data_IF_775795410696
#
_entry.id   IF_775795410696
#
_cell.length_a   1.000
_cell.length_b   1.000
_cell.length_c   1.000
_cell.angle_alpha   90.00
_cell.angle_beta   90.00
_cell.angle_gamma   90.00
#
_symmetry.space_group_name_H-M   'P 1'
#
loop_
_entity.id
_entity.type
_entity.pdbx_description
1 polymer ?
#
# COMPACT_ATOMS: atom_id res chain seq x y z
N UNK A 1 25.84 10.85 -71.02
CA UNK A 1 25.11 11.40 -70.22
C UNK A 1 25.23 12.78 -70.71
N UNK A 2 26.22 13.50 -71.42
CA UNK A 2 26.62 14.55 -71.98
C UNK A 2 25.48 14.92 -73.19
N UNK A 3 25.35 13.43 -74.43
CA UNK A 3 25.35 13.40 -75.48
C UNK A 3 23.63 13.27 -75.92
N UNK A 4 22.69 13.20 -74.37
CA UNK A 4 21.25 13.49 -74.35
C UNK A 4 21.24 14.72 -74.23
N UNK A 5 21.63 15.60 -73.70
CA UNK A 5 21.24 16.99 -73.81
C UNK A 5 21.70 18.02 -75.03
N UNK A 6 22.66 17.64 -75.65
CA UNK A 6 22.70 18.60 -76.65
C UNK A 6 21.78 18.27 -78.26
N UNK A 7 20.86 17.17 -77.90
CA UNK A 7 19.71 16.57 -79.04
C UNK A 7 18.03 17.56 -78.53
N UNK A 8 18.19 17.73 -77.36
CA UNK A 8 16.65 19.15 -76.98
C UNK A 8 16.90 19.84 -77.19
N UNK A 9 15.69 20.49 -77.90
CA UNK A 9 15.25 21.86 -78.27
C UNK A 9 14.82 22.31 -77.52
N UNK A 10 15.05 23.80 -77.24
CA UNK A 10 14.70 25.02 -75.69
C UNK A 10 13.60 24.82 -75.41
N UNK A 11 12.53 24.11 -76.21
CA UNK A 11 11.16 24.07 -75.17
C UNK A 11 10.95 22.29 -74.39
N UNK A 12 12.21 21.68 -74.57
CA UNK A 12 11.99 20.07 -74.00
C UNK A 12 12.52 20.24 -72.69
N UNK A 13 13.66 21.07 -72.94
CA UNK A 13 14.75 21.09 -71.65
C UNK A 13 14.10 22.08 -70.47
N UNK A 14 12.72 22.81 -70.65
CA UNK A 14 11.94 23.49 -69.60
C UNK A 14 10.94 22.25 -68.96
N UNK A 15 10.34 21.40 -70.18
CA UNK A 15 9.45 20.59 -69.28
C UNK A 15 10.41 19.43 -68.47
N UNK A 16 11.94 18.80 -69.11
CA UNK A 16 12.70 17.81 -68.41
C UNK A 16 13.26 18.71 -66.80
N UNK A 17 13.16 19.99 -67.14
CA UNK A 17 13.86 20.43 -65.60
C UNK A 17 12.55 20.83 -64.56
N UNK A 18 11.61 21.03 -65.15
CA UNK A 18 10.05 20.88 -64.79
C UNK A 18 9.99 19.88 -63.60
N UNK A 19 9.70 18.39 -64.66
CA UNK A 19 9.55 17.39 -64.40
C UNK A 19 10.46 17.11 -62.97
N UNK A 20 11.97 17.13 -63.32
CA UNK A 20 12.75 16.97 -62.60
C UNK A 20 12.89 17.90 -61.02
N UNK A 21 12.36 19.22 -61.07
CA UNK A 21 11.98 19.81 -60.00
C UNK A 21 10.96 19.30 -59.09
N UNK A 22 10.26 18.73 -59.77
CA UNK A 22 8.68 18.25 -59.02
C UNK A 22 9.12 17.27 -58.58
N UNK A 23 9.82 16.30 -58.97
CA UNK A 23 10.16 15.03 -59.03
C UNK A 23 11.29 15.09 -57.69
N UNK A 24 12.27 16.34 -57.15
CA UNK A 24 13.02 16.30 -56.16
C UNK A 24 12.12 16.96 -55.06
N UNK A 25 11.30 17.90 -55.40
CA UNK A 25 10.80 18.92 -54.60
C UNK A 25 9.71 17.37 -53.98
N UNK A 26 8.66 16.51 -54.15
CA UNK A 26 8.50 15.39 -54.12
C UNK A 26 9.00 14.39 -53.04
N UNK A 27 10.26 14.48 -53.31
CA UNK A 27 10.89 13.40 -52.91
C UNK A 27 11.74 14.15 -51.52
N UNK A 28 11.82 15.36 -51.26
CA UNK A 28 12.27 16.63 -50.01
C UNK A 28 11.22 16.61 -48.92
N UNK A 29 9.65 16.52 -49.59
CA UNK A 29 8.48 16.28 -48.54
C UNK A 29 8.72 14.85 -47.94
N UNK A 30 8.83 14.06 -49.03
CA UNK A 30 8.93 12.45 -48.65
C UNK A 30 9.91 12.10 -47.83
N UNK A 31 11.27 12.93 -47.76
CA UNK A 31 12.23 11.95 -46.91
C UNK A 31 13.11 13.30 -46.03
N UNK A 32 12.42 14.62 -46.34
CA UNK A 32 12.99 15.14 -44.87
C UNK A 32 11.84 15.88 -43.85
N UNK A 33 10.75 16.35 -44.49
CA UNK A 33 9.42 16.90 -44.10
C UNK A 33 9.06 15.92 -43.25
N UNK A 34 8.15 14.96 -44.03
CA UNK A 34 7.77 13.63 -43.49
C UNK A 34 8.13 13.34 -42.08
N UNK A 35 9.59 12.57 -42.15
CA UNK A 35 10.60 12.14 -40.97
C UNK A 35 10.77 13.21 -39.98
N UNK A 36 10.65 14.35 -40.31
CA UNK A 36 11.02 15.69 -39.56
C UNK A 36 9.55 15.99 -38.64
N UNK A 37 8.62 15.55 -38.68
CA UNK A 37 7.23 15.55 -38.20
C UNK A 37 6.75 14.64 -37.38
N UNK A 38 7.34 13.01 -37.86
CA UNK A 38 7.08 12.13 -37.11
C UNK A 38 8.09 11.98 -36.22
N UNK A 39 9.30 12.20 -36.40
CA UNK A 39 10.19 12.39 -35.64
C UNK A 39 9.87 13.44 -34.19
N UNK A 40 9.11 14.45 -34.26
CA UNK A 40 9.13 15.59 -33.41
C UNK A 40 7.70 14.94 -32.38
N UNK A 41 6.46 14.52 -33.42
CA UNK A 41 5.75 13.22 -32.40
C UNK A 41 5.93 11.97 -31.66
N UNK A 42 7.14 11.73 -32.09
CA UNK A 42 7.55 10.48 -31.83
C UNK A 42 8.15 11.20 -30.15
N UNK A 43 8.56 11.68 -30.10
CA UNK A 43 9.39 12.60 -28.99
C UNK A 43 8.52 12.86 -27.70
N UNK A 44 7.34 13.94 -28.61
CA UNK A 44 6.79 14.60 -27.36
C UNK A 44 5.66 13.30 -26.69
N UNK A 45 5.60 12.30 -27.53
CA UNK A 45 4.71 10.97 -26.96
C UNK A 45 5.44 10.44 -26.10
N UNK A 46 7.01 10.21 -26.06
CA UNK A 46 7.51 9.76 -25.16
C UNK A 46 7.13 10.33 -24.33
N UNK A 47 8.04 11.75 -23.56
CA UNK A 47 7.63 12.63 -22.97
C UNK A 47 6.17 12.56 -22.06
N UNK A 48 5.10 12.27 -22.77
CA UNK A 48 4.04 13.07 -21.87
C UNK A 48 3.70 11.39 -21.27
N UNK A 49 4.12 10.35 -22.35
CA UNK A 49 4.30 9.20 -21.20
C UNK A 49 4.86 8.68 -20.25
N UNK A 50 6.49 9.00 -20.33
CA UNK A 50 7.06 9.83 -18.98
C UNK A 50 6.55 10.28 -17.67
N UNK A 51 5.95 11.08 -18.31
CA UNK A 51 5.58 12.51 -17.05
C UNK A 51 4.44 11.23 -16.77
N UNK A 52 3.82 10.90 -16.80
CA UNK A 52 2.32 10.21 -15.96
C UNK A 52 3.01 8.97 -15.85
N UNK A 53 4.41 8.27 -16.30
CA UNK A 53 4.98 7.22 -15.01
C UNK A 53 5.51 7.67 -14.03
N UNK A 54 6.37 8.76 -14.25
CA UNK A 54 6.95 9.70 -12.93
C UNK A 54 5.78 9.94 -11.95
N UNK A 55 4.50 10.54 -12.22
CA UNK A 55 3.34 10.96 -11.64
C UNK A 55 2.79 9.80 -10.96
N UNK A 56 2.93 8.98 -11.53
CA UNK A 56 2.34 7.24 -10.76
C UNK A 56 2.90 6.50 -10.02
N UNK A 57 4.73 7.17 -10.44
CA UNK A 57 5.18 6.25 -9.22
C UNK A 57 5.66 7.48 -7.90
N UNK A 58 5.36 8.85 -8.25
CA UNK A 58 5.06 9.49 -7.09
C UNK A 58 4.10 9.40 -6.28
N UNK A 59 2.91 9.10 -6.38
CA UNK A 59 1.97 8.60 -5.90
C UNK A 59 2.06 7.24 -5.37
N UNK A 60 2.41 6.32 -5.98
CA UNK A 60 2.83 5.23 -5.39
C UNK A 60 3.85 4.83 -4.49
N UNK A 61 5.49 5.71 -4.32
CA UNK A 61 5.66 5.85 -3.65
C UNK A 61 5.85 6.43 -2.34
N UNK A 62 4.66 7.69 -2.34
CA UNK A 62 4.40 8.04 -1.09
C UNK A 62 3.35 7.23 -0.42
N UNK A 63 2.41 6.23 -1.01
CA UNK A 63 1.69 5.01 -0.48
C UNK A 63 3.15 4.12 0.50
N UNK A 64 4.09 4.07 -0.48
CA UNK A 64 4.94 2.93 0.21
C UNK A 64 5.78 3.81 1.12
N UNK A 65 5.79 4.85 1.15
CA UNK A 65 7.15 5.79 1.89
C UNK A 65 5.93 5.47 3.58
N UNK A 66 4.88 5.71 3.28
CA UNK A 66 3.86 5.58 4.51
C UNK A 66 3.85 4.00 5.27
N UNK A 67 3.80 2.84 4.07
CA UNK A 67 3.83 1.79 4.45
C UNK A 67 5.44 1.15 5.22
N UNK A 68 5.99 1.73 4.76
CA UNK A 68 7.47 1.54 5.47
C UNK A 68 7.91 2.00 6.91
N UNK A 69 7.63 2.93 6.74
CA UNK A 69 7.24 3.52 8.13
C UNK A 69 6.63 2.99 9.15
N UNK A 70 5.48 2.80 9.07
CA UNK A 70 4.56 1.59 9.94
C UNK A 70 5.27 0.30 10.03
N UNK A 71 5.78 -0.23 8.91
CA UNK A 71 6.72 -1.39 9.22
C UNK A 71 8.03 -1.53 10.26
N UNK A 72 8.48 -0.54 9.80
CA UNK A 72 9.81 0.19 10.91
C UNK A 72 9.15 0.73 12.55
N UNK A 73 8.01 1.00 12.73
CA UNK A 73 7.65 1.42 13.88
C UNK A 73 7.10 -0.30 14.63
N UNK A 74 6.24 -0.97 13.74
CA UNK A 74 6.34 -2.17 14.39
C UNK A 74 7.43 -3.06 15.01
N UNK A 75 8.78 -3.07 13.83
CA UNK A 75 9.90 -3.76 14.26
C UNK A 75 10.41 -3.11 15.27
N UNK A 76 10.27 -1.86 15.58
CA UNK A 76 11.29 -1.27 16.56
C UNK A 76 10.37 -1.82 18.23
N UNK A 77 9.12 -2.01 17.93
CA UNK A 77 8.49 -1.98 19.60
C UNK A 77 8.70 -3.49 19.02
N UNK A 78 9.18 -4.61 18.95
CA UNK A 78 9.13 -6.08 18.71
C UNK A 78 10.18 -6.26 18.93
N UNK A 79 11.23 -5.11 18.74
CA UNK A 79 12.74 -5.50 19.57
C UNK A 79 13.23 -5.03 20.46
N UNK A 80 12.29 -4.06 20.74
CA UNK A 80 12.46 -3.23 22.47
C UNK A 80 11.70 -4.15 23.26
N UNK A 81 10.83 -5.50 23.12
CA UNK A 81 9.99 -6.23 23.50
C UNK A 81 10.79 -6.95 24.50
N UNK A 82 10.46 -7.31 26.02
CA UNK A 82 10.93 -8.15 26.55
C UNK A 82 10.68 -9.46 25.81
N UNK A 83 12.03 -10.43 25.61
CA UNK A 83 11.70 -11.89 25.39
C UNK A 83 11.00 -12.33 26.06
N UNK A 84 9.30 -12.94 25.53
CA UNK A 84 8.42 -13.98 26.18
C UNK A 84 7.70 -12.96 26.45
N UNK A 85 7.16 -12.04 25.79
CA UNK A 85 5.83 -11.17 25.96
C UNK A 85 4.73 -12.49 25.19
N UNK A 86 3.52 -12.49 26.36
CA UNK A 86 2.51 -13.14 25.79
C UNK A 86 1.15 -12.40 25.83
N UNK A 87 0.23 -12.22 24.38
CA UNK A 87 -0.80 -11.60 24.98
C UNK A 87 -1.77 -11.67 25.84
N UNK A 88 -1.62 -13.36 26.43
CA UNK A 88 -2.68 -13.89 27.09
C UNK A 88 -2.15 -13.12 28.22
N UNK A 89 -0.74 -13.24 29.40
CA UNK A 89 -0.74 -12.63 30.31
C UNK A 89 -1.27 -11.33 30.25
N UNK A 90 -0.36 -10.51 29.32
CA UNK A 90 -0.52 -9.27 29.18
C UNK A 90 -2.27 -8.38 29.78
N UNK A 91 -3.09 -9.31 29.34
CA UNK A 91 -4.58 -8.86 28.81
C UNK A 91 -5.28 -9.23 30.29
N UNK A 92 -4.43 -10.43 31.02
CA UNK A 92 -4.95 -11.02 32.31
C UNK A 92 -4.66 -9.53 33.72
N UNK A 93 -3.04 -9.25 32.94
CA UNK A 93 -2.69 -7.91 34.08
C UNK A 93 -3.69 -6.66 34.08
N UNK A 94 -4.08 -6.21 32.87
CA UNK A 94 -4.12 -5.52 32.83
C UNK A 94 -5.90 -5.30 32.91
N UNK A 95 -6.62 -6.68 32.98
CA UNK A 95 -7.97 -6.94 33.06
C UNK A 95 -7.72 -6.97 35.21
N UNK A 96 -6.66 -7.28 35.93
CA UNK A 96 -6.37 -7.28 37.61
C UNK A 96 -6.49 -5.46 37.34
N UNK A 97 -5.69 -5.17 36.59
CA UNK A 97 -5.28 -3.05 37.14
C UNK A 97 -7.22 -2.42 36.52
N UNK A 98 -7.61 -3.03 35.99
CA UNK A 98 -8.94 -2.36 35.78
C UNK A 98 -9.96 -2.46 36.38
N UNK A 99 -9.60 -3.79 37.54
CA UNK A 99 -10.89 -4.49 38.43
C UNK A 99 -11.27 -5.18 37.67
N UNK A 100 -11.53 -5.73 36.63
CA UNK A 100 -12.53 -6.43 36.26
C UNK A 100 -12.45 -8.10 35.83
N UNK A 101 -10.73 -8.48 36.27
CA UNK A 101 -10.22 -9.94 36.36
C UNK A 101 -11.19 -11.22 36.84
N UNK A 102 -12.08 -10.89 37.58
CA UNK A 102 -12.85 -11.51 38.32
C UNK A 102 -14.66 -11.48 36.91
N UNK A 103 -14.43 -10.45 36.27
CA UNK A 103 -15.65 -10.92 35.22
C UNK A 103 -15.28 -11.35 34.10
N UNK A 104 -14.04 -12.09 33.92
CA UNK A 104 -13.53 -12.31 32.44
C UNK A 104 -14.59 -14.09 32.61
N UNK A 105 -15.18 -14.14 31.88
CA UNK A 105 -15.69 -15.53 31.12
C UNK A 105 -14.91 -16.60 31.01
N UNK A 106 -13.86 -16.03 29.61
CA UNK A 106 -13.10 -16.56 28.87
C UNK A 106 -12.04 -16.14 27.74
N UNK A 107 -11.09 -16.41 28.31
CA UNK A 107 -9.97 -15.79 27.30
C UNK A 107 -8.99 -16.76 26.55
N UNK A 108 -9.72 -16.92 25.01
CA UNK A 108 -9.19 -17.87 23.81
C UNK A 108 -8.40 -17.21 23.05
N UNK A 109 -6.96 -17.80 22.87
CA UNK A 109 -5.96 -18.05 22.08
C UNK A 109 -6.20 -17.99 20.58
N UNK A 110 -6.26 -17.14 19.47
CA UNK A 110 -6.84 -17.73 18.46
C UNK A 110 -5.33 -18.02 17.17
N UNK A 111 -5.67 -18.82 16.13
CA UNK A 111 -4.58 -19.06 15.35
C UNK A 111 -3.90 -17.93 14.93
N UNK A 112 -2.38 -17.85 15.12
CA UNK A 112 -1.43 -16.52 14.60
C UNK A 112 -1.65 -16.76 13.12
N UNK A 113 -1.53 -15.57 12.40
CA UNK A 113 -1.72 -15.46 10.89
C UNK A 113 0.10 -14.56 10.67
N UNK A 114 0.96 -15.15 10.02
CA UNK A 114 1.73 -14.76 9.46
C UNK A 114 1.89 -13.44 8.22
N UNK A 115 1.89 -12.24 9.08
CA UNK A 115 2.22 -10.99 8.64
C UNK A 115 3.43 -10.80 7.96
N UNK A 116 3.98 -10.89 6.74
CA UNK A 116 5.28 -10.58 6.64
C UNK A 116 6.29 -11.30 6.91
N UNK A 117 7.07 -10.05 7.79
CA UNK A 117 8.03 -10.79 8.78
C UNK A 117 7.78 -10.51 10.17
N UNK A 118 6.60 -10.89 10.79
CA UNK A 118 5.86 -11.32 11.95
C UNK A 118 4.67 -12.12 12.17
N UNK A 119 4.15 -12.01 13.02
CA UNK A 119 3.33 -13.07 13.17
C UNK A 119 2.04 -11.87 13.92
N UNK A 120 0.75 -11.78 13.77
CA UNK A 120 -0.19 -11.72 14.46
C UNK A 120 -0.73 -12.44 15.34
N UNK A 121 -0.43 -12.35 16.45
CA UNK A 121 -1.32 -12.94 17.27
C UNK A 121 -2.51 -12.63 18.31
N UNK A 122 -3.55 -12.86 18.03
CA UNK A 122 -4.48 -12.66 18.58
C UNK A 122 -5.13 -13.45 19.94
N UNK A 123 -5.98 -12.89 20.81
CA UNK A 123 -6.88 -13.46 21.76
C UNK A 123 -8.21 -13.23 21.34
N UNK A 124 -9.20 -13.84 21.59
CA UNK A 124 -10.51 -13.29 21.91
C UNK A 124 -10.80 -13.30 23.62
N UNK A 125 -11.39 -12.32 23.91
CA UNK A 125 -11.67 -12.30 25.47
C UNK A 125 -12.95 -11.73 26.09
N UNK A 126 -13.67 -12.51 26.44
CA UNK A 126 -15.57 -12.65 27.13
C UNK A 126 -15.33 -12.08 28.50
N UNK A 127 -16.18 -10.66 28.99
CA UNK A 127 -16.20 -10.22 30.32
C UNK A 127 -17.67 -10.38 30.54
N UNK A 128 -18.64 -10.40 31.12
CA UNK A 128 -19.65 -10.73 31.81
C UNK A 128 -19.98 -9.85 33.28
N UNK A 129 -20.64 -9.35 33.38
CA UNK A 129 -21.52 -8.17 34.83
C UNK A 129 -20.24 -7.64 34.74
N UNK A 130 -20.56 -6.31 33.97
CA UNK A 130 -19.62 -5.27 33.64
C UNK A 130 -20.36 -3.91 34.01
N UNK A 131 -20.49 -3.19 34.42
CA UNK A 131 -20.77 -1.68 34.72
C UNK A 131 -20.22 -0.84 33.20
N UNK A 132 -20.44 0.01 33.03
CA UNK A 132 -20.06 1.12 32.46
C UNK A 132 -18.63 1.89 32.14
N UNK A 133 -18.48 1.96 33.73
CA UNK A 133 -17.04 2.53 34.31
C UNK A 133 -15.95 1.68 33.65
N UNK A 134 -16.21 0.00 34.41
CA UNK A 134 -15.13 -0.74 34.34
C UNK A 134 -15.16 -1.09 32.64
N UNK A 135 -16.20 -1.58 31.69
CA UNK A 135 -15.39 -0.88 30.28
C UNK A 135 -14.72 -0.12 30.05
N UNK A 136 -15.00 1.27 30.35
CA UNK A 136 -14.36 2.43 29.71
C UNK A 136 -13.07 2.07 30.35
N UNK A 137 -12.79 2.08 31.66
CA UNK A 137 -11.63 1.90 32.64
C UNK A 137 -10.57 0.61 32.17
N UNK A 138 -11.29 -0.54 31.47
CA UNK A 138 -10.76 -1.38 31.14
C UNK A 138 -10.21 -1.16 29.23
N UNK A 139 -10.89 -0.38 28.66
CA UNK A 139 -10.54 -0.18 27.29
C UNK A 139 -9.36 0.44 27.21
N UNK A 140 -9.59 1.63 28.09
CA UNK A 140 -7.56 2.63 28.55
C UNK A 140 -7.09 2.27 29.21
N UNK A 141 -7.23 1.11 29.45
CA UNK A 141 -5.91 0.31 30.58
C UNK A 141 -5.01 -1.26 29.14
N UNK A 142 -6.32 -1.45 28.39
CA UNK A 142 -5.58 -2.38 27.50
C UNK A 142 -4.72 -2.53 26.24
N UNK A 143 -5.09 -1.24 25.74
CA UNK A 143 -4.63 -0.61 24.48
C UNK A 143 -3.46 0.11 24.72
N UNK A 144 -2.49 -0.39 23.95
CA UNK A 144 -1.18 0.58 24.60
C UNK A 144 -0.40 0.57 22.91
N UNK A 145 0.14 1.95 22.88
CA UNK A 145 0.84 1.89 21.54
C UNK A 145 2.72 1.39 21.51
N UNK A 146 2.72 1.58 22.58
CA UNK A 146 3.99 1.13 22.99
C UNK A 146 4.33 -0.22 22.76
N UNK A 147 2.89 -1.24 22.74
CA UNK A 147 3.02 -2.76 23.03
C UNK A 147 2.54 -3.06 21.92
N UNK A 148 1.64 -2.07 21.19
CA UNK A 148 1.25 -2.48 20.04
C UNK A 148 0.04 -3.45 20.13
N UNK A 149 -0.36 -3.20 21.28
CA UNK A 149 -1.70 -4.10 21.68
C UNK A 149 -3.24 -2.94 20.98
N UNK A 150 -3.44 -3.77 20.20
CA UNK A 150 -4.82 -2.97 20.07
C UNK A 150 -5.95 -3.84 19.59
N UNK A 151 -7.40 -3.27 20.01
CA UNK A 151 -8.53 -4.31 19.71
C UNK A 151 -9.54 -4.12 18.55
N UNK A 152 -9.27 -5.12 17.71
CA UNK A 152 -9.51 -5.47 16.56
C UNK A 152 -11.18 -5.44 16.15
N UNK A 153 -11.86 -5.84 17.15
CA UNK A 153 -13.16 -5.71 17.50
C UNK A 153 -13.45 -6.04 18.76
N UNK A 154 -14.89 -5.23 18.80
CA UNK A 154 -15.02 -5.47 20.24
C UNK A 154 -17.02 -5.45 19.96
N UNK A 155 -17.72 -6.33 20.79
CA UNK A 155 -19.18 -6.80 20.72
C UNK A 155 -19.55 -6.26 22.31
N UNK A 156 -20.37 -5.42 22.36
CA UNK A 156 -21.37 -4.94 23.57
C UNK A 156 -22.50 -5.11 23.98
N UNK A 157 -23.17 -6.28 25.04
CA UNK A 157 -24.65 -6.01 25.20
C UNK A 157 -25.27 -6.10 26.00
N UNK A 158 -26.37 -5.92 26.58
CA UNK A 158 -27.30 -5.89 28.53
C UNK A 158 -26.74 -7.73 28.23
N UNK A 159 -27.05 -7.92 29.85
CA UNK A 159 -26.99 -9.15 29.89
C UNK A 159 -28.48 -9.37 29.79
N UNK A 160 -28.95 -10.36 29.37
CA UNK A 160 -30.11 -10.93 29.72
C UNK A 160 -31.03 -11.14 31.14
N UNK A 161 -30.26 -11.60 32.00
CA UNK A 161 -30.75 -12.04 33.30
C UNK A 161 -30.66 -10.53 34.48
N UNK A 162 -29.65 -9.45 33.90
CA UNK A 162 -29.39 -8.47 34.72
C UNK A 162 -28.91 -7.13 33.88
N UNK A 163 -29.83 -6.36 33.34
CA UNK A 163 -29.74 -5.42 32.37
C UNK A 163 -29.52 -3.95 32.57
N UNK A 164 -29.08 -4.28 34.36
CA UNK A 164 -27.88 -3.06 34.79
C UNK A 164 -26.36 -3.76 34.41
N UNK A 165 -25.95 -4.98 33.94
CA UNK A 165 -24.84 -5.40 33.34
C UNK A 165 -24.63 -5.62 32.12
N UNK A 166 -23.50 -5.40 31.79
CA UNK A 166 -22.71 -5.52 30.17
C UNK A 166 -22.52 -6.84 30.24
N UNK A 167 -22.29 -7.67 29.17
CA UNK A 167 -21.36 -8.68 28.63
C UNK A 167 -20.56 -7.85 27.50
N UNK A 168 -19.53 -8.46 27.48
CA UNK A 168 -18.69 -7.73 26.32
C UNK A 168 -17.58 -8.61 25.62
N UNK A 169 -17.10 -8.65 24.46
CA UNK A 169 -16.41 -9.72 23.91
C UNK A 169 -15.39 -8.86 22.90
N UNK A 170 -13.94 -9.29 23.21
CA UNK A 170 -12.87 -8.15 22.64
C UNK A 170 -12.37 -9.39 21.77
N UNK A 171 -11.71 -8.72 20.83
CA UNK A 171 -10.78 -9.31 20.00
C UNK A 171 -9.66 -8.68 19.97
N UNK A 172 -8.49 -8.79 21.05
CA UNK A 172 -7.28 -7.84 20.60
C UNK A 172 -6.17 -8.61 19.96
N UNK A 173 -5.00 -8.00 19.11
CA UNK A 173 -3.93 -8.66 18.37
C UNK A 173 -3.05 -7.82 19.08
N UNK A 174 -1.88 -8.37 18.30
CA UNK A 174 -0.28 -7.55 19.12
C UNK A 174 0.06 -8.62 17.46
N UNK A 175 1.61 -7.82 17.43
CA UNK A 175 2.73 -8.28 16.54
C UNK A 175 3.43 -9.20 17.06
N UNK A 176 4.45 -10.04 16.98
CA UNK A 176 5.49 -10.57 17.93
C UNK A 176 6.38 -11.20 16.56
N UNK A 177 7.91 -11.66 16.92
CA UNK A 177 8.66 -12.15 16.06
C UNK A 177 8.41 -13.19 15.42
N UNK A 178 8.51 -13.88 14.45
CA UNK A 178 8.39 -15.27 13.94
C UNK A 178 9.13 -16.62 14.82
N UNK A 179 8.70 -17.59 15.19
CA UNK A 179 9.38 -18.51 16.21
C UNK A 179 10.85 -18.64 15.33
N UNK A 180 11.77 -19.38 15.83
CA UNK A 180 12.82 -20.16 15.31
C UNK A 180 12.59 -21.51 14.99
N UNK A 181 12.10 -21.36 13.28
CA UNK A 181 11.55 -22.60 13.17
C UNK A 181 10.58 -22.60 11.78
N UNK A 182 10.24 -21.73 11.44
CA UNK A 182 9.28 -21.43 10.41
C UNK A 182 9.87 -21.07 9.16
N UNK A 183 11.10 -21.39 8.90
CA UNK A 183 11.87 -21.36 7.63
C UNK A 183 11.95 -22.62 6.86
#
# INVERSE_FOLDING_TARGET
MKQFWDQLTKGQKRNVIAGLALVAGALLIQFAVIPWFEARQRVAGAIAGSEKAIRELASLGAEYGVLRQRSEEIKRVVERRPPGFALFSYLEKRAGDAGVKANIRSMNPLKSVPVEAHEETTVEMKLDKLTMKQLTDFLYLVESREDLVRIRKMTVGKMKESPEYLTAVFQVFTYQSLPPGSR
#
